data_IF_988669677405
#
_entry.id   IF_988669677405
#
_cell.length_a   1.000
_cell.length_b   1.000
_cell.length_c   1.000
_cell.angle_alpha   90.00
_cell.angle_beta   90.00
_cell.angle_gamma   90.00
#
_symmetry.space_group_name_H-M   'P 1'
#
loop_
_entity.id
_entity.type
_entity.pdbx_description
1 polymer ?
#
# COMPACT_ATOMS: atom_id res chain seq x y z
N UNK A 1 -12.19 10.39 6.20
CA UNK A 1 -13.67 9.18 5.38
C UNK A 1 -14.26 8.34 5.80
N UNK A 2 -13.91 7.93 7.05
CA UNK A 2 -14.14 6.85 8.27
C UNK A 2 -15.16 7.51 9.19
N UNK A 3 -16.03 9.12 8.82
CA UNK A 3 -17.15 9.15 9.87
C UNK A 3 -18.58 9.10 8.62
N UNK A 4 -19.25 7.73 9.41
CA UNK A 4 -20.32 7.74 8.11
C UNK A 4 -21.31 8.55 8.83
N UNK A 5 -21.13 9.75 8.29
CA UNK A 5 -22.02 11.20 8.75
C UNK A 5 -23.63 10.71 8.68
N UNK A 6 -23.73 9.92 7.34
CA UNK A 6 -25.38 9.48 6.94
C UNK A 6 -26.10 8.10 7.29
N UNK A 7 -25.18 7.84 8.87
CA UNK A 7 -25.77 6.50 9.49
C UNK A 7 -26.30 4.96 8.34
N UNK A 8 -26.04 5.17 6.80
CA UNK A 8 -26.64 3.96 6.03
C UNK A 8 -25.97 3.84 4.84
N UNK A 9 -24.26 3.42 5.55
CA UNK A 9 -23.16 3.06 4.91
C UNK A 9 -23.29 2.95 3.12
N UNK A 10 -23.50 4.42 2.74
CA UNK A 10 -23.46 5.46 1.79
C UNK A 10 -22.05 6.11 1.98
N UNK A 11 -21.02 5.64 0.96
CA UNK A 11 -19.44 6.23 0.75
C UNK A 11 -19.92 7.31 -0.56
N UNK A 12 -19.78 8.39 0.55
CA UNK A 12 -19.76 9.50 -0.42
C UNK A 12 -18.90 9.63 -1.45
N UNK A 13 -18.96 10.22 -2.75
CA UNK A 13 -17.99 10.34 -3.23
C UNK A 13 -16.68 11.00 -2.98
N UNK A 14 -15.74 10.68 -3.35
CA UNK A 14 -14.49 11.58 -2.65
C UNK A 14 -13.02 10.72 -3.08
N UNK A 15 -12.11 11.26 -2.79
CA UNK A 15 -10.33 11.03 -3.69
C UNK A 15 -9.96 10.01 -2.15
N UNK A 16 -9.29 8.70 -2.63
CA UNK A 16 -8.34 8.40 -1.76
C UNK A 16 -7.32 9.00 -1.90
N UNK A 17 -6.92 9.88 -0.72
CA UNK A 17 -5.85 10.26 -0.55
C UNK A 17 -4.60 9.59 0.13
N UNK A 18 -3.17 9.11 -0.44
CA UNK A 18 -1.91 8.12 0.38
C UNK A 18 -1.38 9.28 0.44
N UNK A 19 -0.50 9.35 1.53
CA UNK A 19 0.80 10.31 1.91
C UNK A 19 1.73 9.44 1.86
N UNK A 20 3.05 9.56 1.83
CA UNK A 20 4.35 9.19 2.30
C UNK A 20 4.53 10.50 3.69
N UNK A 21 5.06 9.82 4.55
CA UNK A 21 5.81 10.32 5.85
C UNK A 21 6.71 10.33 5.57
N UNK A 22 8.28 10.71 6.14
CA UNK A 22 9.11 10.37 6.98
C UNK A 22 9.44 11.89 8.03
N UNK A 23 9.69 10.99 8.86
CA UNK A 23 10.25 11.99 10.24
C UNK A 23 8.97 12.71 10.85
N UNK A 24 7.76 12.89 10.18
CA UNK A 24 6.13 13.39 10.49
C UNK A 24 6.39 14.41 9.43
N UNK A 25 7.03 14.46 8.67
CA UNK A 25 7.15 15.48 7.29
C UNK A 25 6.09 14.64 6.12
N UNK A 26 5.21 15.32 5.27
CA UNK A 26 4.59 14.87 3.94
C UNK A 26 5.82 14.72 2.79
N UNK A 27 6.66 13.33 2.27
CA UNK A 27 7.07 13.73 1.07
C UNK A 27 6.62 13.52 -0.20
N UNK A 28 5.65 12.80 -0.15
CA UNK A 28 4.83 12.09 -1.19
C UNK A 28 3.44 12.11 -1.12
N UNK A 29 2.55 12.46 -1.86
CA UNK A 29 1.06 12.05 -1.76
C UNK A 29 0.29 12.25 -2.99
N UNK A 30 -0.76 11.25 -3.37
CA UNK A 30 -1.64 11.34 -4.44
C UNK A 30 -3.25 11.04 -4.31
N UNK A 31 -3.84 11.11 -4.95
CA UNK A 31 -5.10 11.26 -4.91
C UNK A 31 -5.89 10.14 -6.16
N UNK A 32 -6.61 9.10 -5.52
CA UNK A 32 -6.84 8.13 -6.26
C UNK A 32 -8.58 8.27 -6.45
N UNK A 33 -9.08 7.16 -7.16
CA UNK A 33 -10.37 7.24 -7.45
C UNK A 33 -10.72 6.08 -6.91
N UNK A 34 -9.88 4.76 -7.02
CA UNK A 34 -10.11 3.80 -5.91
C UNK A 34 -10.16 3.35 -4.55
N UNK A 35 -11.17 3.15 -4.38
CA UNK A 35 -12.09 2.79 -2.75
C UNK A 35 -10.80 1.94 -1.87
N UNK A 36 -10.15 0.80 -2.93
CA UNK A 36 -9.26 -0.33 -2.01
C UNK A 36 -7.73 0.40 -2.52
N UNK A 37 -6.94 0.45 -1.23
CA UNK A 37 -5.85 1.09 -1.23
C UNK A 37 -4.94 0.00 -1.79
N UNK A 38 -5.30 -1.49 -1.70
CA UNK A 38 -3.68 -2.23 -2.11
C UNK A 38 -3.79 -2.28 -3.85
N UNK A 39 -4.50 -1.12 -4.45
CA UNK A 39 -4.39 -0.98 -6.00
C UNK A 39 -3.64 0.22 -6.62
N UNK A 40 -3.23 0.71 -5.26
CA UNK A 40 -2.73 2.06 -4.97
C UNK A 40 -1.43 2.41 -4.77
N UNK A 41 -1.06 1.02 -4.89
CA UNK A 41 0.60 1.41 -3.79
C UNK A 41 1.36 1.67 -5.31
N UNK A 42 1.37 0.68 -6.44
CA UNK A 42 2.52 0.56 -7.49
C UNK A 42 2.92 2.47 -7.98
N UNK A 43 1.32 2.26 -8.72
CA UNK A 43 1.40 4.16 -9.20
C UNK A 43 1.83 5.10 -8.08
N UNK A 44 2.18 4.77 -6.90
CA UNK A 44 2.46 5.94 -5.75
C UNK A 44 4.13 5.41 -6.02
N UNK A 45 4.52 4.51 -5.40
CA UNK A 45 5.70 4.24 -5.63
C UNK A 45 6.29 4.62 -6.99
N UNK A 46 5.40 4.44 -7.88
CA UNK A 46 6.14 5.47 -9.93
C UNK A 46 6.25 6.42 -9.29
N UNK A 47 5.05 7.45 -8.88
CA UNK A 47 5.37 8.83 -8.66
C UNK A 47 6.16 9.24 -7.82
N UNK A 48 6.33 8.19 -6.68
CA UNK A 48 8.00 8.66 -5.89
C UNK A 48 9.60 9.12 -6.73
N UNK A 49 9.29 7.85 -7.79
CA UNK A 49 10.42 7.66 -8.24
C UNK A 49 10.67 8.37 -9.84
N UNK A 50 9.50 8.86 -10.18
CA UNK A 50 9.50 10.17 -11.11
C UNK A 50 9.72 11.62 -10.48
N UNK A 51 9.46 11.73 -8.99
CA UNK A 51 9.28 13.06 -8.49
C UNK A 51 11.17 12.84 -7.85
N UNK A 52 11.34 11.81 -7.53
CA UNK A 52 12.99 11.59 -6.85
C UNK A 52 14.25 10.56 -8.00
N UNK A 53 13.85 10.70 -8.72
CA UNK A 53 14.85 9.52 -9.73
C UNK A 53 15.22 8.46 -9.10
N UNK A 54 14.49 8.15 -7.90
CA UNK A 54 14.77 6.74 -7.37
C UNK A 54 14.15 6.17 -6.54
N UNK A 55 13.93 4.75 -6.63
CA UNK A 55 12.71 4.45 -5.49
C UNK A 55 13.59 4.69 -3.70
N UNK A 56 12.14 4.27 -3.19
CA UNK A 56 12.77 4.43 -1.54
C UNK A 56 13.40 2.94 -0.69
N UNK A 57 14.15 2.75 -0.38
CA UNK A 57 14.42 1.43 0.29
C UNK A 57 13.55 0.79 1.01
N UNK A 58 13.08 1.92 1.59
CA UNK A 58 12.31 0.89 2.66
C UNK A 58 10.83 1.49 2.49
N UNK A 59 9.66 0.36 2.66
CA UNK A 59 8.29 1.18 2.26
C UNK A 59 7.44 0.33 3.53
N UNK A 60 6.99 0.74 4.26
CA UNK A 60 6.69 0.79 5.51
C UNK A 60 4.76 0.80 5.35
N UNK A 61 3.94 -0.32 5.13
CA UNK A 61 2.64 0.26 5.06
C UNK A 61 1.91 -0.95 5.69
N UNK A 62 0.24 -0.49 5.99
CA UNK A 62 -0.76 -1.55 6.27
C UNK A 62 -1.26 -2.73 5.91
N UNK A 63 -1.91 -3.56 6.23
CA UNK A 63 -2.19 -4.82 6.16
C UNK A 63 -3.04 -4.19 4.43
N UNK A 64 -3.86 -3.57 4.38
CA UNK A 64 -4.47 -3.18 2.69
C UNK A 64 -3.66 -2.81 1.86
N UNK A 65 -2.62 -2.89 1.91
CA UNK A 65 -1.36 -2.96 0.94
C UNK A 65 -0.64 -4.62 0.70
N UNK A 66 -0.86 -5.30 1.72
CA UNK A 66 -0.43 -6.94 1.35
C UNK A 66 -0.78 -7.66 0.79
N UNK A 67 -0.85 -7.22 -0.95
CA UNK A 67 -0.68 -8.18 -1.91
C UNK A 67 0.35 -8.66 -3.14
N UNK A 68 -0.03 -9.93 -3.69
CA UNK A 68 1.38 -10.71 -4.62
C UNK A 68 1.95 -9.04 -4.93
N UNK A 69 1.37 -8.75 -5.76
CA UNK A 69 1.50 -7.55 -7.09
C UNK A 69 2.13 -6.53 -6.06
N UNK A 70 1.79 -6.40 -5.40
CA UNK A 70 2.55 -4.95 -4.31
C UNK A 70 3.75 -5.77 -4.07
N UNK A 71 4.36 -6.75 -3.38
CA UNK A 71 5.44 -7.94 -2.67
C UNK A 71 5.91 -7.63 -4.39
N UNK A 72 5.65 -8.07 -5.39
CA UNK A 72 6.64 -8.35 -6.60
C UNK A 72 6.83 -7.14 -6.70
N UNK A 73 5.64 -5.87 -7.05
CA UNK A 73 6.57 -4.73 -7.23
C UNK A 73 8.04 -4.41 -6.42
N UNK A 74 7.65 -3.92 -5.15
CA UNK A 74 8.77 -4.01 -3.85
C UNK A 74 9.95 -4.53 -4.07
N UNK A 75 9.73 -6.47 -4.77
CA UNK A 75 10.88 -6.94 -4.76
C UNK A 75 11.87 -6.40 -6.16
N UNK A 76 11.11 -6.37 -7.15
CA UNK A 76 11.82 -6.23 -8.46
C UNK A 76 12.54 -4.96 -8.69
N UNK A 77 11.82 -3.84 -7.31
CA UNK A 77 12.97 -2.59 -7.52
C UNK A 77 13.69 -2.46 -6.24
N UNK A 78 14.16 -3.64 -5.71
CA UNK A 78 14.88 -4.09 -4.77
C UNK A 78 14.79 -3.12 -3.45
N UNK A 79 13.48 -2.94 -2.99
CA UNK A 79 12.71 -2.16 -2.00
C UNK A 79 12.38 -3.08 -0.45
N UNK A 80 12.70 -2.64 0.19
CA UNK A 80 12.13 -3.62 1.81
C UNK A 80 10.80 -3.50 2.25
N UNK A 81 10.44 -4.47 1.92
CA UNK A 81 8.72 -4.58 2.29
C UNK A 81 8.58 -4.93 3.84
N UNK A 82 8.35 -3.84 4.31
CA UNK A 82 7.83 -3.87 5.58
C UNK A 82 6.20 -3.82 5.61
N UNK A 83 5.53 -4.21 4.69
CA UNK A 83 4.23 -4.30 4.81
C UNK A 83 3.56 -5.52 5.10
N UNK A 84 2.30 -5.27 6.19
CA UNK A 84 1.67 -6.08 6.65
C UNK A 84 0.90 -7.15 5.72
N UNK A 85 0.95 -8.24 5.52
CA UNK A 85 -0.47 -9.06 4.89
C UNK A 85 -1.49 -8.96 5.99
N UNK A 86 -3.11 -9.49 5.47
CA UNK A 86 -4.18 -9.43 6.30
C UNK A 86 -4.16 -10.39 7.73
N UNK A 87 -3.34 -11.84 7.48
CA UNK A 87 -3.34 -12.13 8.66
C UNK A 87 -2.54 -12.13 9.55
N UNK A 88 -1.90 -11.13 9.28
CA UNK A 88 -0.14 -11.26 10.13
C UNK A 88 -1.00 -10.50 11.77
N UNK A 89 -1.96 -9.40 11.54
CA UNK A 89 -2.16 -9.15 13.10
C UNK A 89 -3.43 -10.59 14.01
N UNK A 90 -3.59 -11.38 13.31
CA UNK A 90 -4.36 -12.40 13.72
C UNK A 90 -3.80 -13.07 14.32
N UNK A 91 -2.81 -13.65 13.52
CA UNK A 91 -1.89 -14.90 13.87
C UNK A 91 -0.94 -14.28 15.34
N UNK A 92 -0.60 -12.98 15.55
CA UNK A 92 0.34 -12.11 16.89
C UNK A 92 -0.69 -12.29 18.13
N UNK A 93 -2.21 -12.36 17.94
CA UNK A 93 -2.92 -12.96 19.42
C UNK A 93 -2.81 -14.21 20.23
N UNK A 94 -2.26 -13.96 21.37
CA UNK A 94 -1.67 -15.19 22.17
C UNK A 94 -3.09 -16.31 22.38
N UNK A 95 -4.03 -16.19 21.95
CA UNK A 95 -5.13 -17.13 21.94
C UNK A 95 -5.47 -17.25 20.30
N UNK A 96 -4.42 -17.28 19.63
CA UNK A 96 -4.78 -17.74 18.03
C UNK A 96 -4.38 -19.02 18.10
N UNK A 97 -5.11 -19.94 17.47
CA UNK A 97 -4.60 -21.65 17.39
C UNK A 97 -5.60 -21.27 15.22
N UNK A 98 -4.01 -21.86 14.68
CA UNK A 98 -4.29 -21.87 13.61
C UNK A 98 -5.44 -22.84 12.83
N UNK A 99 -6.51 -22.88 12.11
CA UNK A 99 -7.38 -24.21 11.74
C UNK A 99 -6.45 -24.94 11.07
N UNK A 100 -6.25 -25.92 11.51
CA UNK A 100 -5.99 -27.24 10.78
C UNK A 100 -6.04 -28.38 9.57
N UNK A 101 -7.31 -27.49 9.36
CA UNK A 101 -7.93 -27.80 7.71
C UNK A 101 -7.27 -26.47 6.81
N UNK A 102 -6.40 -25.24 7.53
CA UNK A 102 -6.73 -24.07 6.18
C UNK A 102 -5.22 -24.52 5.68
N UNK A 103 -4.94 -24.68 4.28
CA UNK A 103 -3.46 -25.42 3.55
C UNK A 103 -2.57 -24.15 4.52
N UNK A 104 -2.67 -23.44 4.83
CA UNK A 104 -1.73 -22.61 5.16
C UNK A 104 -0.60 -23.38 6.67
N UNK A 105 -1.44 -24.58 7.62
CA UNK A 105 -1.28 -25.45 8.24
C UNK A 105 -0.50 -26.77 8.05
N UNK A 106 -0.99 -26.55 6.66
CA UNK A 106 -0.49 -28.16 5.80
C UNK A 106 0.98 -28.59 5.65
N UNK A 107 1.32 -29.47 6.02
CA UNK A 107 3.35 -29.57 5.71
C UNK A 107 3.08 -29.79 3.98
N UNK A 108 4.14 -29.10 3.78
CA UNK A 108 4.47 -28.77 2.16
C UNK A 108 5.64 -29.79 1.73
N UNK A 109 5.51 -30.69 1.26
CA UNK A 109 7.21 -31.21 0.88
C UNK A 109 7.66 -30.65 -0.72
N UNK A 110 8.65 -30.23 -0.22
CA UNK A 110 9.57 -29.01 -1.55
C UNK A 110 9.49 -30.08 -2.38
N UNK A 111 10.88 -30.89 -2.34
CA UNK A 111 11.18 -31.98 -2.84
C UNK A 111 10.40 -33.06 -3.96
N UNK A 112 9.04 -33.12 -3.29
CA UNK A 112 8.36 -34.33 -4.27
C UNK A 112 7.30 -33.92 -4.39
N UNK A 113 6.60 -32.32 -4.43
CA UNK A 113 6.02 -31.63 -4.61
C UNK A 113 4.22 -32.28 -4.23
N UNK A 114 4.04 -32.29 -3.18
CA UNK A 114 2.99 -32.75 -2.39
C UNK A 114 2.42 -31.88 -0.79
N UNK A 115 1.28 -31.99 -0.53
CA UNK A 115 0.68 -31.56 0.75
C UNK A 115 0.65 -32.94 1.53
N UNK A 116 0.67 -32.75 2.84
CA UNK A 116 0.01 -33.91 3.78
C UNK A 116 -1.23 -32.73 4.28
N UNK A 117 -2.28 -34.08 4.04
CA UNK A 117 -3.42 -33.63 4.67
C UNK A 117 -3.90 -33.94 6.49
N UNK A 118 -4.28 -33.03 6.94
CA UNK A 118 -4.65 -33.66 8.91
C UNK A 118 -5.11 -35.21 8.84
N UNK A 119 -5.90 -36.06 7.77
CA UNK A 119 -4.96 -37.28 8.12
C UNK A 119 -4.13 -37.98 7.70
N UNK A 120 -3.04 -37.34 7.46
CA UNK A 120 -2.01 -37.90 6.87
C UNK A 120 -1.64 -38.15 5.53
N UNK A 121 -2.80 -38.25 4.62
CA UNK A 121 -2.19 -38.33 3.24
C UNK A 121 -1.80 -37.39 2.03
N UNK A 122 -1.28 -37.78 1.47
CA UNK A 122 -0.75 -37.43 0.37
C UNK A 122 -1.93 -36.43 -0.62
N UNK A 123 -1.01 -35.08 -1.02
CA UNK A 123 -2.11 -34.62 -1.90
C UNK A 123 -1.47 -34.28 -2.78
N UNK A 124 -1.66 -34.25 -4.03
CA UNK A 124 -0.78 -34.67 -5.34
C UNK A 124 -0.96 -33.39 -6.34
N UNK A 125 -0.34 -32.47 -6.77
CA UNK A 125 -0.53 -31.66 -7.42
C UNK A 125 -1.12 -32.15 -8.61
N UNK A 126 -2.25 -31.66 -9.31
CA UNK A 126 -3.54 -31.97 -10.07
C UNK A 126 -3.12 -30.98 -11.91
N UNK A 127 -2.87 -29.25 -11.45
CA UNK A 127 -2.71 -28.85 -12.32
C UNK A 127 -2.48 -27.11 -11.98
N UNK A 128 -2.48 -26.05 -12.85
CA UNK A 128 -2.33 -24.98 -12.19
C UNK A 128 -3.60 -23.86 -12.82
N UNK A 129 -3.93 -23.23 -11.62
CA UNK A 129 -4.81 -22.13 -11.94
C UNK A 129 -3.93 -20.82 -12.45
N UNK A 130 -4.08 -20.27 -13.59
CA UNK A 130 -3.69 -18.72 -13.78
C UNK A 130 -5.30 -18.06 -13.41
N UNK A 131 -4.93 -17.10 -12.69
CA UNK A 131 -6.15 -15.96 -12.08
C UNK A 131 -5.98 -14.29 -12.38
N UNK A 132 -7.26 -13.44 -12.93
CA UNK A 132 -6.61 -12.28 -13.22
C UNK A 132 -7.20 -11.56 -12.33
N UNK A 133 -6.27 -10.35 -11.26
CA UNK A 133 -7.08 -9.58 -10.42
C UNK A 133 -7.93 -8.47 -11.49
N UNK A 134 -8.63 -7.66 -10.09
CA UNK A 134 -9.10 -6.45 -11.17
C UNK A 134 -8.29 -5.61 -11.45
N UNK A 135 -7.06 -5.19 -11.31
CA UNK A 135 -6.32 -4.63 -12.16
C UNK A 135 -5.75 -5.33 -13.15
N UNK A 136 -5.56 -6.46 -13.85
CA UNK A 136 -4.80 -7.20 -14.79
C UNK A 136 -3.79 -7.82 -14.45
N UNK A 137 -3.76 -7.91 -13.31
CA UNK A 137 -1.94 -9.01 -12.37
C UNK A 137 -2.90 -9.72 -13.10
N UNK A 138 -1.38 -10.58 -13.16
CA UNK A 138 -1.62 -12.14 -13.61
C UNK A 138 -1.22 -12.95 -12.20
N UNK A 139 -2.15 -14.02 -11.62
CA UNK A 139 -1.74 -14.67 -10.49
C UNK A 139 -1.57 -16.13 -10.67
N UNK A 140 -0.74 -16.57 -10.33
CA UNK A 140 -0.55 -18.19 -10.55
C UNK A 140 -1.08 -19.17 -9.21
N UNK A 141 -1.99 -20.01 -9.22
CA UNK A 141 -2.18 -20.72 -8.27
C UNK A 141 -2.10 -22.38 -8.53
N UNK A 142 -1.42 -23.35 -7.78
CA UNK A 142 -1.02 -24.57 -7.93
C UNK A 142 -2.34 -25.17 -7.01
N UNK A 143 -2.85 -26.30 -7.66
CA UNK A 143 -4.25 -27.04 -7.12
C UNK A 143 -3.59 -28.38 -6.58
N UNK A 144 -3.76 -28.67 -5.77
CA UNK A 144 -3.22 -30.14 -4.90
C UNK A 144 -4.57 -30.71 -4.53
N UNK A 145 -4.76 -32.47 -5.07
CA UNK A 145 -6.01 -33.11 -4.26
C UNK A 145 -5.47 -34.45 -3.85
N UNK A 146 -6.25 -34.36 -2.57
CA UNK A 146 -6.06 -35.65 -1.76
C UNK A 146 -6.61 -37.10 -2.41
N UNK A 147 -6.09 -38.05 -2.18
CA UNK A 147 -6.77 -38.99 -2.76
C UNK A 147 -7.84 -39.92 -2.51
N UNK A 148 -7.99 -39.72 -1.41
CA UNK A 148 -9.09 -40.80 -0.71
C UNK A 148 -9.73 -39.88 -0.01
N UNK A 149 -10.95 -38.88 0.15
CA UNK A 149 -11.54 -38.53 0.88
C UNK A 149 -13.04 -39.21 1.84
N UNK A 150 -13.41 -40.25 1.04
CA UNK A 150 -14.83 -40.70 0.99
C UNK A 150 -14.43 -41.63 2.45
N UNK A 151 -15.55 -41.52 3.34
CA UNK A 151 -15.67 -42.69 4.42
C UNK A 151 -14.36 -41.82 5.35
N UNK A 152 -13.74 -40.57 5.10
CA UNK A 152 -13.05 -40.23 6.07
C UNK A 152 -13.17 -39.29 7.47
N UNK A 153 -13.00 -39.58 8.84
CA UNK A 153 -13.66 -38.98 9.51
C UNK A 153 -13.75 -37.69 9.94
N UNK A 154 -12.79 -37.05 9.64
CA UNK A 154 -12.27 -35.45 9.68
C UNK A 154 -13.28 -34.23 8.43
N UNK A 155 -14.12 -35.44 7.49
CA UNK A 155 -14.41 -34.83 6.40
C UNK A 155 -15.46 -34.47 6.90
N UNK A 156 -15.97 -34.11 7.87
CA UNK A 156 -17.31 -33.05 8.40
C UNK A 156 -16.77 -31.92 8.49
N UNK A 157 -15.56 -31.39 9.36
CA UNK A 157 -14.88 -30.31 9.72
C UNK A 157 -14.07 -29.92 8.30
N UNK A 158 -13.48 -30.93 7.40
CA UNK A 158 -12.59 -30.56 7.12
C UNK A 158 -12.84 -29.84 5.48
N UNK A 159 -13.48 -30.51 4.91
CA UNK A 159 -14.03 -29.34 3.62
C UNK A 159 -15.88 -30.28 2.92
N UNK A 160 -16.29 -29.28 2.05
CA UNK A 160 -17.90 -29.35 2.41
C UNK A 160 -18.34 -29.73 0.66
N UNK A 161 -16.60 -29.78 -0.16
CA UNK A 161 -17.30 -30.11 -1.32
C UNK A 161 -17.21 -31.41 -1.72
N UNK A 162 -18.50 -31.72 -2.73
CA UNK A 162 -18.32 -33.59 -3.57
C UNK A 162 -16.97 -33.84 -3.91
N UNK A 163 -16.43 -35.22 -3.58
CA UNK A 163 -15.40 -35.63 -4.35
C UNK A 163 -14.64 -35.81 -3.14
N UNK A 164 -12.84 -35.58 -3.59
CA UNK A 164 -12.12 -35.32 -3.10
C UNK A 164 -10.99 -34.09 -2.62
N UNK A 165 -11.30 -33.68 -1.60
CA UNK A 165 -10.47 -32.08 -0.88
C UNK A 165 -9.21 -31.68 -1.83
N UNK A 166 -9.78 -30.54 -2.64
CA UNK A 166 -8.96 -29.69 -3.73
C UNK A 166 -8.16 -28.81 -2.66
N UNK A 167 -7.08 -28.07 -2.73
CA UNK A 167 -6.30 -27.15 -2.05
C UNK A 167 -5.89 -26.07 -3.49
N UNK A 168 -5.92 -25.03 -3.66
CA UNK A 168 -5.54 -24.06 -4.17
C UNK A 168 -4.41 -22.87 -3.39
N UNK A 169 -3.60 -23.18 -3.24
CA UNK A 169 -1.86 -22.58 -3.19
C UNK A 169 -0.78 -21.87 -4.03
N UNK A 170 -1.17 -20.26 -3.58
CA UNK A 170 -0.21 -19.42 -4.36
C UNK A 170 1.13 -19.50 -3.82
N UNK A 171 1.96 -20.08 -4.32
CA UNK A 171 3.63 -20.50 -3.87
C UNK A 171 4.10 -18.63 -3.92
N UNK A 172 3.97 -18.15 -4.87
CA UNK A 172 4.86 -17.29 -4.81
C UNK A 172 4.45 -15.99 -3.59
N UNK A 173 2.74 -15.84 -3.32
CA UNK A 173 2.44 -15.18 -2.34
C UNK A 173 2.64 -15.67 -1.00
N UNK A 174 2.92 -16.75 -0.92
CA UNK A 174 3.61 -17.66 0.58
C UNK A 174 4.74 -17.03 0.82
N UNK A 175 5.52 -17.29 -0.08
CA UNK A 175 6.72 -16.97 0.04
C UNK A 175 7.40 -15.71 0.32
N UNK A 176 6.36 -14.56 -0.22
CA UNK A 176 6.39 -12.91 0.03
C UNK A 176 5.97 -12.59 1.26
N UNK A 177 4.84 -13.82 1.75
CA UNK A 177 4.22 -13.45 3.52
C UNK A 177 5.13 -13.70 3.96
N UNK A 178 5.71 -14.94 3.91
CA UNK A 178 7.32 -15.25 4.72
C UNK A 178 8.09 -14.65 4.81
N UNK A 179 8.49 -13.68 3.59
CA UNK A 179 9.39 -12.67 3.93
C UNK A 179 9.08 -11.98 4.34
N UNK A 180 8.00 -11.33 4.62
CA UNK A 180 7.12 -10.08 4.85
C UNK A 180 7.10 -10.18 6.87
N UNK A 181 6.78 -11.51 7.45
CA UNK A 181 6.64 -12.07 8.33
C UNK A 181 7.69 -11.96 9.01
N UNK A 182 9.04 -12.43 8.39
CA UNK A 182 10.34 -12.12 9.34
C UNK A 182 10.75 -10.68 9.23
N UNK A 183 10.79 -9.99 8.11
CA UNK A 183 10.85 -8.34 8.13
C UNK A 183 10.39 -7.84 9.34
N UNK A 184 9.01 -7.83 9.26
CA UNK A 184 8.20 -7.57 10.48
C UNK A 184 8.53 -7.97 12.10
N UNK A 185 9.23 -9.20 12.12
CA UNK A 185 9.44 -9.88 13.23
C UNK A 185 10.44 -9.23 13.76
N UNK A 186 11.61 -8.64 13.10
CA UNK A 186 12.75 -8.29 13.13
C UNK A 186 12.99 -6.99 14.04
N UNK A 187 13.55 -6.74 14.85
CA UNK A 187 14.25 -5.52 15.50
C UNK A 187 13.70 -4.31 15.02
N UNK A 188 14.07 -4.15 13.58
CA UNK A 188 13.69 -2.89 12.77
C UNK A 188 12.23 -2.81 12.39
N UNK A 189 12.00 -4.17 12.16
CA UNK A 189 10.60 -4.71 11.88
C UNK A 189 9.33 -3.57 13.33
N UNK A 190 9.82 -4.01 14.22
CA UNK A 190 8.96 -3.93 16.03
C UNK A 190 9.31 -2.19 15.52
N UNK A 191 10.44 -1.52 15.73
CA UNK A 191 10.81 0.12 15.95
C UNK A 191 10.03 0.11 14.88
N UNK A 192 9.75 0.23 12.89
CA UNK A 192 9.07 0.24 12.08
C UNK A 192 7.53 0.44 12.46
N UNK A 193 7.05 -0.49 13.49
CA UNK A 193 5.80 -0.64 13.61
C UNK A 193 5.21 0.36 15.14
N UNK A 194 6.21 0.05 15.61
CA UNK A 194 6.01 1.20 16.70
C UNK A 194 5.80 3.05 16.30
N UNK A 195 6.78 3.33 15.36
CA UNK A 195 6.28 4.51 14.45
C UNK A 195 5.02 4.67 13.93
N UNK A 196 4.26 3.94 14.06
CA UNK A 196 3.39 4.42 12.98
C UNK A 196 2.45 5.24 13.46
N UNK A 197 2.42 5.04 14.74
CA UNK A 197 1.30 5.65 15.51
C UNK A 197 1.98 7.68 15.37
N UNK A 198 3.08 7.65 14.99
CA UNK A 198 3.78 8.91 14.88
C UNK A 198 4.27 9.37 14.15
N UNK A 199 4.41 8.56 12.79
CA UNK A 199 4.18 8.89 11.58
C UNK A 199 3.10 9.45 10.64
N UNK A 200 2.54 8.45 10.23
CA UNK A 200 1.28 8.19 9.22
C UNK A 200 0.74 8.99 9.75
N UNK A 201 -0.12 8.29 11.03
CA UNK A 201 -0.94 8.46 11.78
C UNK A 201 -1.35 10.15 12.49
N UNK A 202 -0.51 10.60 12.95
CA UNK A 202 0.35 11.42 13.63
C UNK A 202 -0.28 12.90 12.71
N UNK A 203 0.40 12.85 11.33
CA UNK A 203 0.18 13.48 10.17
C UNK A 203 -1.35 13.74 10.01
N UNK A 204 -2.24 13.01 10.02
CA UNK A 204 -3.80 12.79 9.79
C UNK A 204 -4.05 13.34 10.38
N UNK A 205 -3.66 13.11 11.64
CA UNK A 205 -4.20 13.28 13.06
C UNK A 205 -4.39 14.97 13.31
N UNK A 206 -3.05 15.26 12.99
CA UNK A 206 -2.99 16.84 12.81
C UNK A 206 -3.82 17.30 11.63
N UNK A 207 -3.80 16.85 10.79
CA UNK A 207 -4.62 17.82 9.30
C UNK A 207 -6.12 17.57 9.55
N UNK A 208 -6.84 16.33 10.32
CA UNK A 208 -8.03 16.56 10.43
C UNK A 208 -8.40 17.44 11.43
N UNK A 209 -7.84 17.42 12.58
CA UNK A 209 -8.06 17.98 14.15
C UNK A 209 -7.41 19.10 14.47
N UNK A 210 -6.71 19.40 14.28
CA UNK A 210 -5.55 20.97 14.60
C UNK A 210 -6.25 21.40 13.38
N UNK A 211 -5.79 21.29 12.33
CA UNK A 211 -5.97 22.12 11.16
C UNK A 211 -7.53 21.85 10.44
N UNK A 212 -8.49 21.04 10.86
CA UNK A 212 -9.74 21.34 10.89
C UNK A 212 -10.08 20.94 8.81
N UNK A 213 -8.82 19.81 8.84
CA UNK A 213 -8.41 20.23 7.00
C UNK A 213 -9.34 18.14 6.70
N UNK A 214 -10.73 18.22 6.98
CA UNK A 214 -11.49 17.24 6.78
C UNK A 214 -12.12 16.79 5.54
N UNK A 215 -12.17 17.87 4.38
CA UNK A 215 -12.97 17.80 3.09
C UNK A 215 -11.48 18.73 2.42
N UNK A 216 -12.09 17.90 1.06
CA UNK A 216 -11.35 18.70 -0.12
C UNK A 216 -13.03 20.12 0.05
N UNK A 217 -12.15 21.17 -0.51
CA UNK A 217 -13.15 22.05 -1.00
C UNK A 217 -13.22 22.51 -2.54
N UNK A 218 -12.35 21.91 -3.13
CA UNK A 218 -12.29 21.98 -4.98
C UNK A 218 -13.08 20.25 -5.73
N UNK A 219 -13.59 20.74 -6.65
CA UNK A 219 -14.25 19.80 -7.83
C UNK A 219 -12.68 19.80 -8.56
N UNK A 220 -12.85 18.17 -9.06
CA UNK A 220 -11.94 17.88 -10.29
C UNK A 220 -10.59 17.83 -9.27
N UNK A 221 -9.37 16.49 -10.13
CA UNK A 221 -8.14 16.05 -9.49
C UNK A 221 -7.60 17.03 -9.36
N UNK A 222 -7.13 17.87 -10.05
CA UNK A 222 -6.30 19.06 -10.39
C UNK A 222 -6.17 20.10 -9.40
N UNK A 223 -7.73 20.77 -9.51
CA UNK A 223 -7.91 21.59 -8.30
C UNK A 223 -7.62 20.75 -6.63
N UNK A 224 -8.19 19.68 -6.58
CA UNK A 224 -8.15 19.19 -5.80
C UNK A 224 -6.56 18.29 -5.43
N UNK A 225 -5.82 18.28 -6.13
CA UNK A 225 -3.99 18.46 -6.43
C UNK A 225 -4.00 19.27 -5.69
N UNK A 226 -3.46 20.44 -6.21
CA UNK A 226 -3.29 21.40 -6.17
C UNK A 226 -3.63 22.14 -4.58
N UNK A 227 -4.51 22.49 -3.89
CA UNK A 227 -5.27 22.18 -2.91
C UNK A 227 -4.52 21.72 -1.65
N UNK A 228 -4.06 20.27 -1.65
CA UNK A 228 -3.80 19.79 -1.17
C UNK A 228 -1.84 19.64 -1.53
N UNK A 229 -1.85 20.11 -1.95
CA UNK A 229 0.09 20.58 -1.87
C UNK A 229 -0.11 21.72 -1.67
N UNK A 230 -0.74 22.57 -1.16
CA UNK A 230 -0.31 23.91 -0.80
C UNK A 230 -0.27 23.77 0.58
N UNK A 231 -1.36 22.86 1.12
CA UNK A 231 -1.77 22.38 2.06
C UNK A 231 -0.56 21.56 3.34
N UNK A 232 0.06 21.05 2.11
CA UNK A 232 1.50 19.54 2.55
C UNK A 232 2.56 20.59 2.94
N UNK A 233 2.89 21.69 1.38
CA UNK A 233 3.79 22.72 1.64
C UNK A 233 3.97 23.53 3.25
N UNK A 234 2.47 24.19 3.49
CA UNK A 234 2.16 25.07 4.47
C UNK A 234 2.44 24.17 6.00
N UNK A 235 2.24 22.43 5.79
CA UNK A 235 2.38 21.85 6.72
C UNK A 235 3.88 21.55 7.83
N UNK A 236 4.55 21.24 6.56
CA UNK A 236 6.22 20.57 6.25
C UNK A 236 6.92 22.56 7.11
N UNK A 237 6.20 23.33 6.78
CA UNK A 237 7.06 24.56 6.62
C UNK A 237 6.77 24.60 8.28
N UNK A 238 5.51 25.11 8.56
CA UNK A 238 5.28 25.16 9.64
C UNK A 238 5.72 24.20 11.18
N UNK A 239 5.84 22.45 10.66
CA UNK A 239 7.05 22.15 11.32
C UNK A 239 8.03 22.25 11.51
N UNK A 240 8.54 22.75 10.55
CA UNK A 240 9.97 23.14 10.36
C UNK A 240 10.10 24.62 11.37
N UNK A 241 9.84 25.45 11.29
CA UNK A 241 9.64 26.69 11.99
C UNK A 241 9.73 26.10 13.34
N UNK A 242 9.69 24.82 14.15
CA UNK A 242 9.00 24.23 15.20
C UNK A 242 10.39 23.92 15.84
N UNK A 243 10.97 23.13 14.74
CA UNK A 243 12.16 22.30 15.11
C UNK A 243 13.62 22.89 14.52
N UNK A 244 13.70 23.81 14.26
CA UNK A 244 15.13 25.05 14.06
C UNK A 244 14.65 25.90 14.48
N UNK A 245 15.65 26.75 14.43
CA UNK A 245 15.82 28.32 15.09
C UNK A 245 15.48 29.03 13.78
N UNK A 246 14.57 29.96 14.31
CA UNK A 246 13.86 31.07 13.45
C UNK A 246 15.10 31.77 11.57
N UNK A 247 16.06 31.77 12.18
CA UNK A 247 17.11 32.22 11.25
C UNK A 247 18.09 31.20 10.00
N UNK A 248 17.70 29.68 10.66
CA UNK A 248 17.47 29.01 9.29
C UNK A 248 16.51 28.54 8.55
N UNK A 249 15.68 29.10 9.03
CA UNK A 249 14.63 28.88 8.14
C UNK A 249 14.21 29.83 7.76
N UNK A 250 14.89 31.29 7.76
CA UNK A 250 14.81 32.28 7.09
C UNK A 250 15.61 32.04 5.50
N UNK A 251 16.53 31.47 5.96
CA UNK A 251 17.78 31.43 4.92
C UNK A 251 17.07 30.35 3.59
N UNK A 252 16.55 29.07 3.89
CA UNK A 252 16.05 28.15 3.12
C UNK A 252 14.49 28.90 2.73
N UNK A 253 14.15 29.90 3.18
CA UNK A 253 12.80 30.30 3.14
C UNK A 253 13.18 31.04 1.19
N UNK A 254 14.32 32.20 1.77
CA UNK A 254 15.01 32.81 1.56
C UNK A 254 15.48 32.59 0.05
N UNK A 255 15.78 31.15 -0.21
CA UNK A 255 16.16 30.54 -1.62
C UNK A 255 15.24 30.11 -2.17
N UNK A 256 13.86 29.35 -1.55
CA UNK A 256 12.81 28.92 -1.92
C UNK A 256 12.02 29.98 -2.93
N UNK A 257 12.46 30.90 -2.05
CA UNK A 257 11.60 32.08 -2.75
C UNK A 257 12.54 32.97 -4.37
N UNK A 258 13.83 33.26 -3.86
CA UNK A 258 14.42 33.35 -5.09
C UNK A 258 14.32 32.09 -6.51
N UNK A 259 14.17 30.76 -5.68
CA UNK A 259 13.69 29.52 -6.93
C UNK A 259 12.81 29.82 -7.36
N UNK A 260 11.55 30.15 -6.64
CA UNK A 260 10.26 30.22 -7.36
C UNK A 260 10.07 31.58 -7.76
N UNK A 261 10.65 32.56 -7.66
CA UNK A 261 10.33 33.51 -8.72
C UNK A 261 11.08 33.75 -10.05
N UNK A 262 12.09 33.02 -9.72
CA UNK A 262 13.22 32.27 -11.32
C UNK A 262 12.18 31.54 -12.03
N UNK A 263 11.44 30.70 -11.16
CA UNK A 263 10.83 29.75 -12.11
C UNK A 263 9.81 30.17 -12.95
N UNK A 264 9.19 31.10 -11.83
CA UNK A 264 7.72 31.89 -12.47
C UNK A 264 8.47 33.20 -13.72
N UNK A 265 9.24 33.11 -13.69
CA UNK A 265 10.05 34.33 -14.39
C UNK A 265 10.27 33.98 -15.72
N UNK A 266 11.10 32.75 -15.65
CA UNK A 266 11.02 31.53 -16.87
C UNK A 266 9.91 30.99 -17.49
N UNK A 267 8.74 30.83 -16.76
CA UNK A 267 7.37 30.42 -17.20
C UNK A 267 6.73 31.38 -17.84
N UNK A 268 6.79 32.63 -17.06
CA UNK A 268 5.79 33.68 -18.08
C UNK A 268 6.61 34.31 -18.88
N UNK A 269 8.00 34.43 -19.25
CA UNK A 269 8.81 34.78 -20.22
C UNK A 269 8.80 33.59 -21.18
N UNK A 270 8.88 32.17 -21.14
CA UNK A 270 8.17 31.39 -21.85
C UNK A 270 7.04 31.66 -22.81
N UNK A 271 6.04 32.29 -21.95
CA UNK A 271 4.67 32.36 -22.06
C UNK A 271 4.18 33.40 -22.98
N UNK A 272 5.06 34.73 -23.00
CA UNK A 272 5.32 35.50 -23.25
C UNK A 272 5.49 36.13 -24.64
N UNK A 273 6.77 34.79 -25.19
CA UNK A 273 7.37 34.94 -26.27
C UNK A 273 6.59 33.95 -26.99
N UNK A 274 5.87 32.94 -27.30
CA UNK A 274 5.16 32.15 -27.84
C UNK A 274 3.33 32.65 -27.85
N UNK A 275 3.26 33.81 -27.07
CA UNK A 275 1.84 33.67 -27.36
C UNK A 275 1.45 34.15 -28.79
N UNK A 276 2.42 34.94 -29.29
CA UNK A 276 2.13 35.01 -31.19
C UNK A 276 1.89 33.68 -31.65
N UNK A 277 2.81 32.27 -31.39
CA UNK A 277 2.79 30.99 -31.86
C UNK A 277 1.29 30.36 -31.52
N UNK A 278 0.73 30.29 -30.51
CA UNK A 278 0.07 29.64 -29.58
C UNK A 278 -1.46 30.46 -30.33
N UNK A 279 -1.62 31.96 -30.49
CA UNK A 279 -2.80 32.35 -31.29
C UNK A 279 -2.78 31.80 -32.20
N UNK A 280 -1.76 31.88 -33.03
CA UNK A 280 -2.33 31.05 -34.99
C UNK A 280 -2.20 29.87 -34.98
N UNK A 281 -2.30 28.97 -34.04
CA UNK A 281 -2.84 27.56 -33.79
C UNK A 281 -4.19 27.49 -33.33
N UNK A 282 -4.91 28.52 -32.72
CA UNK A 282 -5.88 28.76 -32.23
C UNK A 282 -7.10 29.37 -33.23
N UNK A 283 -6.26 29.59 -34.29
CA UNK A 283 -7.21 30.58 -35.17
C UNK A 283 -7.43 29.94 -37.15
#
# INVERSE_FOLDING_TARGET
MKEDAMRNGQTKPGYNLQIATENQFIIDFALYANRTDTLTLPSFLESFNSRYHRYAKTVVADSGYGSEENYLFMDVHNMEAYVKYNYFHKEQHPRYTPNPFCPASLYYNKEQDFYVCPMGQHMKRIGMKRSLTSNGFVTYSVRYQAERCDGCPLRGSCFKARGNRIIEVNHQLQHYKQKARELLTSEEGIKHRGRRCIEPEAVFGQTKYNKVYKRFRHLGKDKVNMDFAFFAIAFNIGKMCKKNNLKELKAIMEVLLVTFRCSIEVYISYWKTNKSFYMKLAA
#
